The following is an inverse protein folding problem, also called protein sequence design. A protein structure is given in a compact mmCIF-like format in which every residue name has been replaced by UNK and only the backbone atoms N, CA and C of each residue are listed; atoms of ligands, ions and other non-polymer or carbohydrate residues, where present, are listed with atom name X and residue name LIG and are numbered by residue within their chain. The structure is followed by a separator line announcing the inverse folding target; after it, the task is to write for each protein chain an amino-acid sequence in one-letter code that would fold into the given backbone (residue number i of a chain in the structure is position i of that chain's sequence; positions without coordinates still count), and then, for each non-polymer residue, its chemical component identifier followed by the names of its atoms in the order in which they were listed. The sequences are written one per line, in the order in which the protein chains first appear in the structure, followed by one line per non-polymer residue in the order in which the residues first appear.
data_IF_459812339833
#
_entry.id   IF_459812339833
#
_cell.length_a   1.000
_cell.length_b   1.000
_cell.length_c   1.000
_cell.angle_alpha   90.00
_cell.angle_beta   90.00
_cell.angle_gamma   90.00
#
_symmetry.space_group_name_H-M   'P 1'
#
loop_
_entity.id
_entity.type
_entity.pdbx_description
1 polymer ?
#
# COMPACT_ATOMS: atom_id res chain seq x y z
N UNK A 1 -26.31 -0.39 29.32
CA UNK A 1 -25.03 -0.30 29.03
C UNK A 1 -24.85 -1.37 28.02
N UNK A 2 -25.24 -1.28 27.14
CA UNK A 2 -24.43 -2.71 26.33
C UNK A 2 -23.35 -3.20 25.73
N UNK A 3 -22.50 -3.64 26.07
CA UNK A 3 -21.53 -3.39 25.72
C UNK A 3 -20.85 -4.60 24.86
N UNK A 4 -21.73 -3.78 23.55
CA UNK A 4 -20.82 -4.56 22.15
C UNK A 4 -19.35 -5.11 22.06
N UNK A 5 -19.35 -6.47 22.97
CA UNK A 5 -17.50 -7.00 22.42
C UNK A 5 -17.17 -6.52 21.28
N UNK A 6 -16.22 -5.30 21.17
CA UNK A 6 -15.76 -4.75 19.95
C UNK A 6 -14.94 -6.13 19.45
N UNK A 7 -15.20 -6.94 18.44
CA UNK A 7 -14.80 -7.81 17.83
C UNK A 7 -12.86 -7.79 17.20
N UNK A 8 -12.38 -8.04 18.31
CA UNK A 8 -10.90 -7.55 18.45
C UNK A 8 -10.49 -8.88 17.06
N UNK A 9 -9.32 -8.01 16.37
CA UNK A 9 -8.97 -9.24 14.97
C UNK A 9 -7.53 -9.65 15.21
N UNK A 10 -7.35 -11.16 14.95
CA UNK A 10 -6.59 -11.91 15.61
C UNK A 10 -5.35 -11.30 13.91
N UNK A 11 -4.04 -11.84 14.16
CA UNK A 11 -2.97 -11.80 13.12
C UNK A 11 -2.95 -11.98 11.64
N UNK A 12 -3.70 -12.59 11.25
CA UNK A 12 -3.81 -12.75 10.17
C UNK A 12 -4.79 -12.06 9.17
N UNK A 13 -6.01 -11.40 10.02
CA UNK A 13 -6.72 -10.44 10.03
C UNK A 13 -6.28 -9.02 9.73
N UNK A 14 -5.80 -8.76 10.77
CA UNK A 14 -5.34 -7.19 11.48
C UNK A 14 -4.45 -6.62 10.81
N UNK A 15 -2.95 -8.08 10.88
CA UNK A 15 -2.10 -7.47 10.53
C UNK A 15 -1.60 -7.76 9.14
N UNK A 16 -1.29 -9.16 8.82
CA UNK A 16 -0.56 -10.25 7.73
C UNK A 16 -1.86 -9.61 6.63
N UNK A 17 -2.64 -9.82 6.22
CA UNK A 17 -3.97 -9.48 5.06
C UNK A 17 -4.03 -8.09 4.82
N UNK A 18 -4.08 -6.63 5.61
CA UNK A 18 -4.25 -5.91 4.99
C UNK A 18 -2.36 -5.27 4.78
N UNK A 19 -1.66 -5.45 4.91
CA UNK A 19 -0.08 -5.41 4.82
C UNK A 19 0.51 -5.82 3.85
N UNK A 20 0.01 -7.23 3.05
CA UNK A 20 0.19 -7.70 2.18
C UNK A 20 -0.64 -7.18 0.71
N UNK A 21 -1.93 -6.53 1.15
CA UNK A 21 -2.93 -6.00 0.01
C UNK A 21 -1.89 -4.62 -0.36
N UNK A 22 -1.96 -4.14 0.73
CA UNK A 22 -1.05 -2.54 0.32
C UNK A 22 0.81 -2.97 -0.09
N UNK A 23 1.44 -4.04 0.18
CA UNK A 23 2.93 -4.27 -0.41
C UNK A 23 2.67 -4.92 -1.81
N UNK A 24 1.57 -5.30 -1.74
CA UNK A 24 0.99 -6.17 -3.04
C UNK A 24 -0.02 -4.83 -4.40
N UNK A 25 0.40 -3.71 -4.30
CA UNK A 25 -0.48 -3.19 -5.06
C UNK A 25 -0.22 -2.19 -6.00
N UNK A 26 -0.38 -1.53 -6.67
CA UNK A 26 -0.61 -0.60 -8.58
C UNK A 26 1.17 -0.77 -8.71
N UNK A 27 2.01 -1.43 -7.78
CA UNK A 27 3.47 -1.49 -8.61
C UNK A 27 3.76 -2.96 -8.77
N UNK A 28 3.15 -4.06 -8.54
CA UNK A 28 3.29 -5.23 -8.52
C UNK A 28 2.88 -5.14 -10.11
N UNK A 29 1.92 -4.38 -10.69
CA UNK A 29 0.96 -5.02 -12.05
C UNK A 29 1.99 -3.79 -13.10
N UNK A 30 1.90 -2.50 -12.65
CA UNK A 30 2.27 -1.45 -12.94
C UNK A 30 3.62 -0.99 -13.40
N UNK A 31 4.28 -1.68 -12.46
CA UNK A 31 5.59 -1.00 -12.69
C UNK A 31 7.03 -2.12 -12.55
N UNK A 32 6.59 -3.36 -11.87
CA UNK A 32 7.70 -4.04 -11.85
C UNK A 32 8.08 -4.91 -13.02
N UNK A 33 6.87 -4.78 -13.94
CA UNK A 33 8.04 -5.33 -15.49
C UNK A 33 8.70 -4.09 -15.91
N UNK A 34 8.29 -2.65 -16.06
CA UNK A 34 9.57 -2.04 -16.39
C UNK A 34 10.18 -1.39 -15.53
N UNK A 35 10.49 -1.71 -13.87
CA UNK A 35 11.63 -1.71 -13.21
C UNK A 35 13.33 -2.52 -14.11
N UNK A 36 12.02 -3.96 -14.22
CA UNK A 36 13.30 -5.54 -14.79
C UNK A 36 14.02 -4.60 -16.12
N UNK A 37 12.50 -4.12 -17.20
CA UNK A 37 12.81 -3.36 -18.60
C UNK A 37 14.12 -2.40 -18.66
N UNK A 38 14.13 -1.57 -17.38
CA UNK A 38 14.81 -0.53 -17.48
C UNK A 38 16.43 -0.68 -16.38
N UNK A 39 16.39 -1.70 -15.42
CA UNK A 39 17.70 -1.97 -14.24
C UNK A 39 17.93 -3.43 -14.63
N UNK A 40 17.11 -3.98 -15.88
CA UNK A 40 17.86 -5.46 -16.29
C UNK A 40 17.07 -6.45 -14.63
N UNK A 41 17.35 -7.34 -14.60
CA UNK A 41 17.23 -8.81 -13.81
C UNK A 41 18.20 -8.89 -12.55
N UNK A 42 19.11 -8.59 -13.15
CA UNK A 42 19.99 -7.90 -11.84
C UNK A 42 20.11 -6.79 -11.12
N UNK A 43 20.05 -5.71 -11.67
CA UNK A 43 19.51 -4.84 -11.44
C UNK A 43 18.39 -4.25 -10.77
N UNK A 44 16.72 -4.74 -10.75
CA UNK A 44 16.02 -4.81 -10.62
C UNK A 44 15.47 -5.91 -9.36
N UNK A 45 16.72 -7.22 -9.13
CA UNK A 45 16.80 -7.42 -7.81
C UNK A 45 17.59 -7.02 -7.26
N UNK A 46 18.81 -6.40 -7.61
CA UNK A 46 19.08 -5.33 -6.52
C UNK A 46 18.06 -4.14 -5.88
N UNK A 47 17.33 -3.94 -6.46
CA UNK A 47 16.43 -2.60 -6.13
C UNK A 47 15.54 -3.30 -5.08
N UNK A 48 15.35 -4.66 -5.62
CA UNK A 48 13.97 -5.49 -5.05
C UNK A 48 14.54 -5.93 -3.53
N UNK A 49 16.12 -6.08 -3.31
CA UNK A 49 16.99 -6.24 -1.86
C UNK A 49 17.06 -4.99 -1.14
N UNK A 50 17.80 -3.98 -2.15
CA UNK A 50 17.68 -2.86 -1.08
C UNK A 50 16.24 -2.56 -0.50
N UNK A 51 15.56 -2.48 -1.38
CA UNK A 51 13.66 -2.02 -0.64
C UNK A 51 13.36 -2.63 1.03
N UNK A 52 13.56 -4.07 0.23
CA UNK A 52 13.39 -5.46 1.17
C UNK A 52 13.80 -5.17 2.46
N UNK A 53 14.81 -4.55 3.05
CA UNK A 53 16.44 -4.21 3.46
C UNK A 53 15.86 -3.41 4.45
N UNK A 54 15.63 -2.40 3.84
CA UNK A 54 14.94 -1.25 4.54
C UNK A 54 13.49 -1.37 4.87
N UNK A 55 12.77 -2.18 4.42
CA UNK A 55 11.42 -2.65 5.08
C UNK A 55 11.23 -3.40 5.94
N UNK A 56 12.37 -4.21 5.93
CA UNK A 56 12.61 -5.66 7.30
C UNK A 56 13.70 -4.81 8.50
N UNK A 57 13.99 -3.64 8.26
CA UNK A 57 15.25 -2.89 9.42
C UNK A 57 13.63 -1.98 9.98
N UNK A 58 13.09 -1.38 9.48
CA UNK A 58 11.35 -0.69 9.84
C UNK A 58 10.83 -1.76 10.66
N UNK A 59 10.61 -2.84 10.26
CA UNK A 59 9.90 -4.07 10.66
C UNK A 59 10.38 -4.66 12.06
N UNK A 60 11.48 -5.01 12.02
CA UNK A 60 11.97 -5.16 13.27
C UNK A 60 11.88 -4.19 14.54
N UNK A 61 12.66 -2.98 14.33
CA UNK A 61 12.29 -1.95 14.96
C UNK A 61 11.04 -1.43 15.76
N UNK A 62 9.44 -1.82 14.44
CA UNK A 62 8.58 -2.23 15.15
C UNK A 62 7.95 -2.91 15.76
N UNK A 63 8.63 -4.21 15.54
CA UNK A 63 8.02 -5.69 16.28
C UNK A 63 8.98 -5.41 17.89
N UNK A 64 10.38 -4.72 18.06
CA UNK A 64 10.56 -4.34 19.12
C UNK A 64 9.45 -3.39 20.01
N UNK A 65 9.50 -2.36 19.54
CA UNK A 65 8.43 -1.16 20.37
C UNK A 65 7.04 -1.94 20.28
N UNK A 66 6.34 -2.59 19.69
CA UNK A 66 5.03 -3.36 19.81
C UNK A 66 4.85 -4.14 20.83
N UNK A 67 6.09 -5.18 21.33
CA UNK A 67 6.34 -5.91 22.07
C UNK A 67 6.99 -5.07 23.65
N UNK A 68 7.25 -3.98 23.43
CA UNK A 68 7.51 -3.71 25.11
C UNK A 68 6.93 -2.72 25.99
N UNK A 69 5.79 -2.31 24.75
CA UNK A 69 4.66 -1.44 25.38
C UNK A 69 3.06 -1.57 25.41
N UNK A 70 2.08 -0.97 26.00
CA UNK A 70 0.92 -1.36 25.93
C UNK A 70 -0.30 -0.46 24.35
N UNK A 71 -0.12 -1.77 23.48
CA UNK A 71 -0.28 -0.89 22.16
C UNK A 71 -1.70 -0.35 22.14
N UNK A 72 -1.92 0.77 21.88
CA UNK A 72 -3.19 1.77 21.71
C UNK A 72 -3.90 1.92 20.38
N UNK A 73 -4.69 2.75 20.62
CA UNK A 73 -5.67 3.31 18.73
C UNK A 73 -4.31 4.55 18.66
N UNK A 74 -4.03 4.66 17.47
CA UNK A 74 -3.32 5.38 16.64
C UNK A 74 -1.91 5.26 15.87
N UNK A 75 -2.25 3.51 15.30
CA UNK A 75 -1.28 2.86 14.63
C UNK A 75 0.25 2.85 14.88
N UNK A 76 0.99 3.70 13.93
CA UNK A 76 2.62 3.88 13.69
C UNK A 76 3.17 4.96 15.02
N UNK A 77 2.37 5.97 14.82
CA UNK A 77 2.24 6.97 15.90
C UNK A 77 2.42 7.00 16.83
N UNK A 78 1.42 6.01 17.54
CA UNK A 78 1.13 5.51 19.05
C UNK A 78 2.43 4.81 19.49
N UNK A 79 3.25 4.04 18.66
CA UNK A 79 3.91 3.02 19.18
C UNK A 79 5.24 4.07 19.05
N UNK A 80 5.45 4.42 18.39
CA UNK A 80 6.81 5.50 18.24
C UNK A 80 6.60 6.31 19.29
N UNK A 81 5.05 7.23 19.38
CA UNK A 81 5.61 8.70 20.46
C UNK A 81 5.29 8.34 22.06
N UNK A 82 4.96 6.80 22.33
CA UNK A 82 4.69 6.32 23.78
C UNK A 82 6.25 5.63 24.04
N UNK A 83 6.86 5.19 23.08
CA UNK A 83 8.33 4.52 23.39
C UNK A 83 9.53 5.20 23.39
N UNK A 84 9.69 6.70 22.56
CA UNK A 84 10.54 7.30 22.32
C UNK A 84 10.12 9.13 22.56
N UNK A 85 9.18 9.37 23.28
CA UNK A 85 9.04 10.74 23.34
C UNK A 85 7.71 11.33 22.61
N UNK A 86 6.96 12.27 22.60
CA UNK A 86 5.62 13.01 21.84
C UNK A 86 6.52 13.70 20.77
N UNK A 87 8.53 14.31 20.90
CA UNK A 87 8.63 15.42 20.30
C UNK A 87 9.51 14.56 19.22
N UNK A 88 9.96 13.29 18.98
CA UNK A 88 10.06 12.47 18.31
C UNK A 88 9.16 11.79 17.79
N UNK A 89 8.19 11.39 18.04
CA UNK A 89 6.69 10.83 17.87
C UNK A 89 6.33 11.77 16.72
N UNK A 90 6.25 13.35 16.80
CA UNK A 90 5.77 14.39 15.86
C UNK A 90 6.50 14.90 14.97
N UNK A 91 8.26 14.98 15.25
CA UNK A 91 9.04 14.46 13.44
C UNK A 91 8.48 13.40 13.02
N UNK A 92 8.24 12.25 13.74
CA UNK A 92 7.92 10.84 12.31
C UNK A 92 6.64 11.37 12.14
N UNK A 93 5.57 11.41 12.62
CA UNK A 93 4.15 11.15 12.66
C UNK A 93 3.93 12.28 11.46
N UNK A 94 4.23 13.67 11.22
CA UNK A 94 3.84 14.34 10.43
C UNK A 94 4.20 13.78 8.71
N UNK A 95 5.67 13.64 8.97
CA UNK A 95 5.74 12.97 7.14
C UNK A 95 4.70 11.80 7.19
N UNK A 96 5.16 10.97 8.23
CA UNK A 96 4.01 9.44 7.95
C UNK A 96 2.66 9.98 7.43
N UNK A 97 2.00 11.03 8.37
CA UNK A 97 0.42 11.35 7.83
C UNK A 97 0.80 11.74 6.61
N UNK A 98 1.57 12.76 5.93
CA UNK A 98 1.89 13.03 4.82
C UNK A 98 1.40 12.30 3.59
N UNK A 99 2.64 10.97 4.04
CA UNK A 99 2.99 10.30 3.27
C UNK A 99 1.73 9.34 2.99
N UNK A 100 0.87 9.13 4.35
CA UNK A 100 -0.36 8.18 3.70
C UNK A 100 -1.41 8.95 2.78
N UNK A 101 -1.36 10.59 3.24
CA UNK A 101 -2.33 11.38 2.46
C UNK A 101 -2.11 11.40 0.76
N UNK A 102 -0.82 11.25 0.41
CA UNK A 102 -0.29 11.34 -0.49
C UNK A 102 -0.46 9.90 -1.04
N UNK A 103 -0.02 8.50 -0.59
CA UNK A 103 -0.41 7.22 -1.14
C UNK A 103 -2.09 7.26 -1.14
N UNK A 104 -2.73 7.83 -0.66
CA UNK A 104 -4.33 7.92 -1.42
C UNK A 104 -4.66 8.39 -2.80
N UNK A 105 -4.10 9.08 -2.87
CA UNK A 105 -3.90 9.71 -4.23
C UNK A 105 -3.34 8.52 -5.40
N UNK A 106 -2.14 8.46 -4.95
CA UNK A 106 -1.32 7.41 -5.71
C UNK A 106 -1.87 5.91 -6.12
N UNK A 107 -2.37 5.73 -4.95
CA UNK A 107 -3.92 4.45 -5.20
C UNK A 107 -4.49 4.76 -6.40
N UNK A 108 -5.24 5.79 -6.16
CA UNK A 108 -6.42 6.01 -7.04
C UNK A 108 -5.95 6.45 -8.78
N UNK A 109 -4.83 6.76 -8.85
CA UNK A 109 -4.59 7.44 -10.14
C UNK A 109 -3.73 6.15 -10.52
N UNK A 110 -3.67 4.90 -10.00
CA UNK A 110 -2.96 3.23 -10.18
C UNK A 110 -4.16 2.75 -10.82
N UNK A 111 -5.52 3.03 -9.96
CA UNK A 111 -6.59 2.71 -10.60
C UNK A 111 -7.03 3.21 -11.52
N UNK A 112 -6.84 4.54 -11.89
CA UNK A 112 -7.27 5.51 -13.07
C UNK A 112 -6.92 5.06 -14.27
N UNK A 113 -5.56 4.83 -13.96
CA UNK A 113 -4.10 4.60 -15.40
C UNK A 113 -4.75 3.56 -15.87
N UNK A 114 -4.59 2.41 -14.85
CA UNK A 114 -5.20 1.10 -15.49
C UNK A 114 -6.77 1.23 -16.10
N UNK A 115 -7.97 2.41 -15.76
CA UNK A 115 -8.90 2.16 -15.94
C UNK A 115 -9.58 2.92 -17.43
N UNK A 116 -9.06 3.89 -18.02
CA UNK A 116 -8.35 4.49 -19.05
C UNK A 116 -7.63 3.75 -20.22
N UNK A 117 -6.77 2.44 -19.82
CA UNK A 117 -6.97 1.62 -21.06
C UNK A 117 -7.58 0.56 -20.95
N UNK A 118 -9.56 0.32 -20.28
CA UNK A 118 -10.44 -0.06 -20.84
C UNK A 118 -11.29 0.61 -20.84
N UNK A 119 -11.23 1.75 -20.79
CA UNK A 119 -12.10 2.99 -21.19
C UNK A 119 -11.46 4.24 -21.90
N UNK A 120 -10.86 4.76 -22.71
CA UNK A 120 -10.37 5.63 -23.30
C UNK A 120 -10.62 6.97 -22.99
N UNK A 121 -11.84 6.74 -23.48
CA UNK A 121 -12.42 8.23 -23.32
C UNK A 121 -13.18 8.97 -22.25
N UNK A 122 -12.98 8.29 -21.17
CA UNK A 122 -12.65 8.87 -19.19
C UNK A 122 -11.92 9.96 -19.32
N UNK A 123 -12.36 10.75 -18.85
CA UNK A 123 -12.00 11.96 -18.16
C UNK A 123 -11.55 11.35 -16.54
N UNK A 124 -9.70 11.24 -16.79
CA UNK A 124 -9.30 10.46 -15.73
C UNK A 124 -9.19 11.66 -14.44
N UNK A 125 -9.33 12.98 -14.43
CA UNK A 125 -8.99 14.03 -13.11
C UNK A 125 -10.93 13.42 -12.63
N UNK A 126 -11.82 13.85 -13.56
CA UNK A 126 -13.17 13.73 -12.68
C UNK A 126 -13.36 12.30 -12.47
N UNK A 127 -12.84 11.04 -12.40
CA UNK A 127 -12.96 9.76 -12.30
C UNK A 127 -12.26 9.80 -10.97
N UNK A 128 -10.89 10.63 -10.36
CA UNK A 128 -10.16 10.47 -9.72
C UNK A 128 -10.64 10.97 -8.75
N UNK A 129 -11.55 12.03 -8.96
CA UNK A 129 -12.39 13.14 -8.12
C UNK A 129 -13.76 11.87 -7.58
N UNK A 130 -14.15 11.56 -8.30
CA UNK A 130 -15.44 11.07 -7.91
C UNK A 130 -14.82 9.46 -7.08
N UNK A 131 -14.05 8.86 -7.19
CA UNK A 131 -13.67 7.28 -6.49
C UNK A 131 -13.22 8.20 -4.86
N UNK A 132 -12.52 9.13 -5.11
CA UNK A 132 -12.14 10.15 -3.87
C UNK A 132 -13.13 10.46 -2.61
N UNK A 133 -14.16 10.44 -4.24
CA UNK A 133 -15.47 11.53 -2.72
C UNK A 133 -15.92 10.12 -2.14
N UNK A 134 -15.87 9.16 -3.10
CA UNK A 134 -16.42 7.76 -2.41
C UNK A 134 -16.16 7.33 -1.38
N UNK A 135 -14.64 7.22 -1.11
CA UNK A 135 -14.16 6.32 -0.12
C UNK A 135 -13.93 7.75 0.83
N UNK A 136 -13.91 8.77 0.63
CA UNK A 136 -14.13 9.92 1.55
C UNK A 136 -15.82 9.58 2.71
N UNK A 137 -16.63 9.32 2.04
CA UNK A 137 -18.37 9.15 2.49
C UNK A 137 -17.86 7.62 3.21
N UNK A 138 -17.74 6.84 2.46
CA UNK A 138 -17.01 5.40 3.42
C UNK A 138 -16.36 5.84 4.55
N UNK A 139 -14.96 6.51 4.61
CA UNK A 139 -14.70 6.66 5.26
C UNK A 139 -15.15 7.21 6.94
N UNK A 140 -16.03 8.07 6.61
CA UNK A 140 -16.86 8.95 7.48
C UNK A 140 -18.26 8.04 7.96
N UNK A 141 -18.43 7.08 7.56
CA UNK A 141 -19.06 6.15 8.00
C UNK A 141 -19.12 5.54 8.97
N UNK A 142 -17.47 5.06 9.12
CA UNK A 142 -16.98 3.76 9.87
C UNK A 142 -16.84 2.65 8.94
N UNK A 143 -15.63 2.24 8.45
CA UNK A 143 -15.68 0.99 7.77
C UNK A 143 -15.19 -0.16 8.36
N UNK A 144 -16.10 -0.11 9.35
CA UNK A 144 -16.29 -2.05 9.58
C UNK A 144 -16.45 -3.44 8.61
N UNK A 145 -16.37 -2.62 7.12
CA UNK A 145 -17.02 -3.45 6.17
C UNK A 145 -15.91 -4.04 5.81
N UNK A 146 -14.61 -3.34 5.92
CA UNK A 146 -12.95 -3.09 4.62
C UNK A 146 -12.79 -4.61 4.94
N UNK A 147 -12.40 -4.94 6.51
CA UNK A 147 -12.12 -6.43 6.52
C UNK A 147 -12.84 -7.50 6.03
N UNK A 148 -14.07 -7.48 5.56
CA UNK A 148 -14.46 -8.58 5.18
C UNK A 148 -14.24 -8.88 3.77
N UNK A 149 -14.08 -7.80 3.07
CA UNK A 149 -13.60 -7.45 1.47
C UNK A 149 -12.25 -7.85 1.39
N UNK A 150 -11.56 -7.47 2.34
CA UNK A 150 -10.09 -8.08 2.07
C UNK A 150 -9.43 -9.30 1.71
N UNK A 151 -10.42 -10.42 2.49
CA UNK A 151 -10.38 -11.93 1.60
C UNK A 151 -10.55 -12.33 0.37
N UNK A 152 -11.77 -11.37 -0.46
CA UNK A 152 -11.85 -11.42 -1.86
C UNK A 152 -11.00 -10.77 -2.65
N UNK A 153 -10.56 -9.83 -2.47
CA UNK A 153 -10.14 -9.03 -2.92
C UNK A 153 -8.44 -10.12 -2.36
N UNK A 154 -8.37 -10.64 -1.37
CA UNK A 154 -6.40 -10.81 -1.77
C UNK A 154 -6.51 -12.76 -2.49
N UNK A 155 -8.23 -13.18 -2.49
CA UNK A 155 -8.11 -14.28 -3.53
C UNK A 155 -8.04 -13.69 -4.84
N UNK A 156 -9.08 -12.66 -5.27
CA UNK A 156 -8.61 -12.12 -6.97
C UNK A 156 -7.26 -11.94 -7.48
N UNK A 157 -6.73 -11.33 -5.95
CA UNK A 157 -5.10 -10.47 -6.44
C UNK A 157 -4.37 -11.99 -6.55
N UNK A 158 -4.25 -13.03 -5.96
CA UNK A 158 -3.74 -14.38 -6.02
C UNK A 158 -4.00 -14.55 -7.19
N UNK A 159 -5.10 -15.08 -7.37
CA UNK A 159 -5.56 -15.52 -8.94
C UNK A 159 -5.21 -14.60 -9.96
N UNK A 160 -4.86 -13.12 -10.20
CA UNK A 160 -4.43 -12.54 -10.75
C UNK A 160 -2.55 -12.74 -11.13
N UNK A 161 -2.03 -12.94 -9.82
CA UNK A 161 -0.33 -13.44 -9.81
C UNK A 161 -0.52 -14.87 -10.86
N UNK A 162 -1.33 -15.59 -9.98
CA UNK A 162 -1.27 -17.07 -11.01
C UNK A 162 -1.61 -16.67 -12.18
N UNK A 163 -2.23 -15.77 -12.94
CA UNK A 163 -2.49 -15.86 -14.44
C UNK A 163 -1.94 -15.65 -15.05
N UNK A 164 -0.86 -14.36 -14.67
CA UNK A 164 0.80 -14.22 -15.33
C UNK A 164 1.74 -15.82 -15.20
N UNK A 165 1.72 -16.60 -14.30
CA UNK A 165 2.65 -17.35 -14.29
C UNK A 165 2.15 -18.65 -15.39
N UNK A 166 0.90 -19.00 -15.13
CA UNK A 166 0.25 -20.06 -16.47
C UNK A 166 0.83 -19.20 -17.66
N UNK A 167 1.15 -18.59 -18.22
CA UNK A 167 1.46 -17.84 -19.58
C UNK A 167 2.32 -18.77 -20.03
N UNK A 168 2.47 -19.56 -21.36
CA UNK A 168 3.43 -20.20 -21.88
C UNK A 168 4.41 -19.16 -22.29
N UNK A 169 6.01 -19.88 -22.50
CA UNK A 169 6.89 -19.06 -23.16
C UNK A 169 7.68 -19.02 -21.92
N UNK A 170 9.27 -19.37 -22.35
CA UNK A 170 10.19 -18.68 -21.64
C UNK A 170 11.31 -18.32 -22.81
N UNK A 171 11.90 -16.71 -22.53
CA UNK A 171 13.22 -16.46 -23.42
C UNK A 171 13.74 -16.40 -22.33
N UNK A 172 15.28 -17.06 -23.06
CA UNK A 172 16.43 -17.09 -22.33
C UNK A 172 16.64 -15.81 -20.86
N UNK A 173 16.89 -16.33 -20.04
CA UNK A 173 17.25 -14.62 -19.07
C UNK A 173 17.84 -14.23 -19.55
N UNK A 174 19.18 -14.59 -20.27
CA UNK A 174 20.40 -13.86 -20.82
C UNK A 174 20.11 -12.84 -21.50
N UNK A 175 18.69 -12.26 -21.88
CA UNK A 175 18.28 -11.22 -22.77
C UNK A 175 18.37 -9.82 -22.05
N UNK A 176 18.13 -10.32 -20.59
CA UNK A 176 17.66 -9.11 -19.89
C UNK A 176 18.43 -9.18 -18.71
N UNK A 177 19.31 -9.26 -18.48
CA UNK A 177 19.89 -9.76 -17.35
C UNK A 177 20.79 -8.27 -16.98
N UNK A 178 21.00 -7.36 -18.14
CA UNK A 178 21.95 -6.33 -17.97
C UNK A 178 20.76 -5.00 -17.98
N UNK A 179 21.10 -4.04 -17.35
CA UNK A 179 20.70 -2.77 -17.50
C UNK A 179 20.29 -1.96 -18.48
N UNK A 180 18.97 -1.47 -18.88
CA UNK A 180 18.80 -0.91 -20.21
C UNK A 180 17.90 0.48 -20.04
N UNK A 181 19.02 1.37 -18.93
CA UNK A 181 18.17 2.62 -18.60
C UNK A 181 18.02 3.59 -20.37
N UNK A 182 16.67 3.99 -20.63
CA UNK A 182 15.75 5.05 -21.28
C UNK A 182 16.16 6.47 -20.61
N UNK A 183 15.50 7.04 -21.44
CA UNK A 183 15.06 8.51 -20.66
C UNK A 183 15.60 9.18 -19.74
N UNK A 184 17.29 9.05 -19.73
CA UNK A 184 18.09 9.75 -18.75
C UNK A 184 17.90 8.95 -17.22
N UNK A 185 17.02 7.67 -17.07
CA UNK A 185 16.58 6.81 -16.23
C UNK A 185 18.19 6.36 -15.79
N UNK A 186 18.09 6.15 -14.49
CA UNK A 186 19.56 5.74 -13.48
C UNK A 186 18.71 4.32 -12.53
N UNK A 187 19.80 4.05 -11.63
CA UNK A 187 19.61 2.91 -11.00
C UNK A 187 18.75 3.65 -10.13
N UNK A 188 19.10 4.69 -9.54
CA UNK A 188 18.38 5.54 -8.20
C UNK A 188 17.03 6.67 -8.54
N UNK A 189 17.08 6.60 -9.70
CA UNK A 189 15.32 7.00 -9.97
C UNK A 189 14.54 5.49 -10.49
N UNK A 190 15.33 4.51 -10.69
CA UNK A 190 13.93 3.27 -11.13
C UNK A 190 13.96 2.84 -9.30
N UNK A 191 14.85 3.28 -8.52
CA UNK A 191 14.77 2.83 -7.48
C UNK A 191 13.34 3.13 -6.55
N UNK A 192 13.73 5.24 -6.99
CA UNK A 192 12.23 5.62 -6.53
C UNK A 192 10.86 5.80 -6.67
N UNK A 193 10.80 4.94 -8.00
CA UNK A 193 9.48 4.46 -8.83
C UNK A 193 9.24 3.13 -8.34
N UNK A 194 10.05 2.21 -7.84
CA UNK A 194 9.46 1.18 -7.02
C UNK A 194 9.33 0.89 -5.53
N UNK A 195 10.08 1.89 -4.81
CA UNK A 195 10.17 1.92 -3.40
C UNK A 195 8.87 2.58 -2.68
N UNK A 196 7.61 2.81 -3.63
CA UNK A 196 6.08 2.52 -2.81
C UNK A 196 5.91 1.07 -2.75
N UNK A 197 6.54 0.17 -3.42
CA UNK A 197 5.61 -1.11 -3.31
C UNK A 197 6.15 -1.82 -1.99
N UNK A 198 7.30 -1.37 -1.16
CA UNK A 198 7.38 -2.01 -0.06
C UNK A 198 7.02 -1.05 1.49
N UNK A 199 6.43 0.18 1.08
CA UNK A 199 6.07 0.91 2.09
C UNK A 199 4.82 0.86 2.95
N UNK A 200 4.00 -0.59 2.30
CA UNK A 200 2.70 -1.15 2.68
C UNK A 200 2.72 -1.79 4.02
N UNK A 201 3.54 -1.62 4.94
CA UNK A 201 3.97 -1.58 6.20
C UNK A 201 2.79 -1.26 7.09
N UNK A 202 2.70 -0.06 7.24
CA UNK A 202 2.08 1.03 7.60
C UNK A 202 0.63 0.60 7.71
N UNK A 203 0.06 -0.36 6.73
CA UNK A 203 -1.79 -0.52 6.75
C UNK A 203 -1.92 -1.71 7.89
N UNK A 204 -1.45 -2.70 7.88
CA UNK A 204 -1.25 -4.01 9.06
C UNK A 204 -1.19 -3.27 10.56
N UNK A 205 -0.42 -2.06 10.50
CA UNK A 205 0.44 -1.45 12.37
C UNK A 205 -1.21 -0.71 12.00
N UNK A 206 -1.79 0.23 11.29
CA UNK A 206 -2.38 1.26 11.15
C UNK A 206 -3.95 0.83 12.26
N UNK A 207 -3.96 -0.54 12.10
CA UNK A 207 -5.11 -1.40 12.77
C UNK A 207 -4.77 -1.85 14.17
N UNK A 208 -3.64 -1.58 15.19
CA UNK A 208 -3.06 -2.20 16.12
C UNK A 208 -4.04 -1.77 17.34
N UNK A 209 -4.75 -0.70 17.55
CA UNK A 209 -6.17 -0.46 18.62
C UNK A 209 -7.17 -1.65 18.41
N UNK A 210 -7.35 -2.08 17.69
CA UNK A 210 -8.42 -3.20 17.18
C UNK A 210 -7.90 -4.74 17.26
N UNK A 211 -6.80 -5.00 17.23
CA UNK A 211 -5.90 -6.05 17.70
C UNK A 211 -6.22 -7.01 18.58
N UNK A 212 -6.65 -8.04 19.32
CA UNK A 212 -6.63 -8.95 20.34
C UNK A 212 -5.13 -8.92 20.94
N UNK A 213 -3.91 -9.45 20.69
CA UNK A 213 -2.83 -9.25 21.23
C UNK A 213 -1.64 -8.49 20.15
N UNK A 214 -1.82 -7.50 20.40
CA UNK A 214 -1.06 -6.37 19.41
C UNK A 214 0.56 -6.88 19.19
N UNK A 215 1.25 -6.97 20.37
CA UNK A 215 2.54 -7.42 20.53
C UNK A 215 2.72 -8.88 20.43
N UNK A 216 2.26 -9.52 19.94
CA UNK A 216 2.39 -10.74 19.20
C UNK A 216 1.85 -10.85 17.49
N UNK A 217 0.84 -10.08 17.38
CA UNK A 217 0.28 -10.16 16.33
C UNK A 217 0.91 -9.21 14.64
N UNK A 218 1.40 -7.88 16.06
CA UNK A 218 2.46 -7.08 14.68
C UNK A 218 3.47 -7.78 14.18
N UNK A 219 4.53 -8.21 15.18
CA UNK A 219 5.70 -9.05 14.56
C UNK A 219 5.75 -9.74 13.53
N UNK A 220 4.40 -11.17 13.99
CA UNK A 220 4.30 -12.10 13.26
C UNK A 220 3.90 -11.77 12.18
N UNK A 221 2.63 -10.55 11.53
CA UNK A 221 1.65 -10.34 10.77
C UNK A 221 2.83 -9.67 9.93
N UNK A 222 3.77 -8.87 10.14
CA UNK A 222 3.97 -7.87 9.79
C UNK A 222 5.63 -8.46 8.90
N UNK A 223 6.44 -9.53 9.47
CA UNK A 223 7.32 -10.44 8.58
C UNK A 223 6.95 -10.76 8.28
N UNK A 224 5.65 -11.47 8.42
CA UNK A 224 5.53 -13.22 7.24
C UNK A 224 5.18 -12.02 5.99
N UNK A 225 4.10 -10.84 5.94
CA UNK A 225 3.72 -9.98 4.94
C UNK A 225 4.99 -9.70 4.27
N UNK A 226 6.31 -9.18 4.53
CA UNK A 226 7.15 -8.76 4.14
C UNK A 226 7.85 -9.94 2.99
N UNK A 227 8.03 -10.85 3.94
CA UNK A 227 8.88 -12.33 3.20
C UNK A 227 7.89 -13.22 2.20
N UNK A 228 6.46 -12.97 2.49
CA UNK A 228 4.97 -13.53 1.38
C UNK A 228 5.26 -12.60 0.07
N UNK A 229 5.43 -11.45 0.25
CA UNK A 229 5.68 -10.16 -0.76
C UNK A 229 6.71 -10.25 -1.28
N UNK A 230 7.94 -10.67 -0.40
CA UNK A 230 9.19 -10.56 -1.42
C UNK A 230 8.92 -11.95 -2.43
N UNK A 231 8.67 -13.10 -2.34
CA UNK A 231 8.58 -13.83 -2.78
C UNK A 231 8.09 -13.92 -4.14
N UNK A 232 7.07 -13.31 -4.09
CA UNK A 232 5.88 -12.83 -5.00
C UNK A 232 6.92 -11.96 -5.87
N UNK A 233 7.14 -11.06 -5.56
CA UNK A 233 8.30 -9.57 -6.29
C UNK A 233 9.09 -10.37 -6.71
N UNK A 234 9.68 -11.13 -6.82
CA UNK A 234 10.92 -11.88 -6.98
C UNK A 234 10.65 -13.27 -8.42
N UNK A 235 9.69 -13.73 -7.93
CA UNK A 235 9.20 -14.11 -8.61
C UNK A 235 8.47 -14.01 -10.18
N UNK A 236 8.12 -12.94 -10.20
CA UNK A 236 7.19 -12.24 -10.93
C UNK A 236 8.54 -11.13 -12.07
N UNK A 237 9.77 -10.63 -11.11
CA UNK A 237 10.71 -10.32 -11.71
C UNK A 237 11.16 -11.04 -12.67
N UNK A 238 11.48 -12.22 -11.92
CA UNK A 238 12.45 -13.20 -12.90
C UNK A 238 10.99 -13.99 -14.03
N UNK A 239 9.61 -14.45 -14.05
CA UNK A 239 8.67 -14.09 -15.31
C UNK A 239 8.65 -13.02 -16.16
N UNK A 240 9.14 -11.74 -15.91
CA UNK A 240 8.69 -10.73 -16.85
C UNK A 240 10.17 -10.45 -17.71
N UNK A 241 11.19 -10.63 -16.90
CA UNK A 241 12.66 -11.42 -17.21
C UNK A 241 12.65 -12.15 -18.43
N UNK A 242 12.20 -13.07 -18.04
CA UNK A 242 11.84 -14.55 -19.41
C UNK A 242 10.44 -14.29 -20.30
N UNK A 243 9.77 -13.62 -20.45
CA UNK A 243 8.75 -13.01 -21.27
C UNK A 243 9.18 -12.02 -21.99
N UNK A 244 9.59 -11.47 -22.24
CA UNK A 244 9.60 -9.72 -22.93
C UNK A 244 10.68 -9.23 -23.24
N UNK A 245 11.49 -9.01 -24.23
CA UNK A 245 12.73 -8.14 -24.43
C UNK A 245 12.49 -6.71 -23.48
N UNK A 246 13.32 -6.11 -23.20
CA UNK A 246 13.17 -5.05 -22.67
C UNK A 246 12.82 -3.86 -23.21
N UNK A 247 12.41 -3.41 -24.44
CA UNK A 247 11.64 -3.02 -25.46
C UNK A 247 10.42 -3.06 -24.93
N UNK A 248 9.71 -3.97 -24.84
CA UNK A 248 8.24 -4.72 -25.01
C UNK A 248 8.20 -4.05 -22.91
N UNK A 249 8.86 -4.51 -22.14
CA UNK A 249 9.15 -3.97 -20.68
C UNK A 249 8.81 -2.86 -20.18
N UNK A 250 9.52 -1.94 -21.34
CA UNK A 250 9.45 -0.80 -21.17
C UNK A 250 8.53 0.21 -22.12
N UNK A 251 7.86 -0.10 -22.77
CA UNK A 251 7.11 0.35 -23.76
C UNK A 251 5.58 0.20 -23.04
N UNK A 252 5.42 -0.53 -21.94
CA UNK A 252 4.01 -0.30 -21.85
C UNK A 252 3.45 -0.86 -20.27
N UNK A 253 3.23 -0.02 -19.48
CA UNK A 253 2.86 -0.10 -18.40
C UNK A 253 1.90 -1.21 -17.76
N UNK A 254 1.19 -1.64 -18.78
CA UNK A 254 0.32 -3.05 -18.85
C UNK A 254 0.92 -4.14 -19.48
N UNK A 255 2.25 -4.23 -19.05
CA UNK A 255 2.55 -5.37 -19.34
C UNK A 255 1.99 -6.42 -18.86
N UNK A 256 1.52 -6.45 -18.15
CA UNK A 256 1.15 -7.46 -16.80
C UNK A 256 -0.20 -7.79 -17.31
N UNK A 257 -0.86 -7.32 -18.27
CA UNK A 257 -2.05 -7.91 -18.79
C UNK A 257 -2.20 -8.44 -19.81
N UNK A 258 -0.92 -7.64 -20.61
CA UNK A 258 -0.41 -8.40 -22.31
C UNK A 258 0.27 -9.75 -22.00
N UNK A 259 0.83 -10.02 -20.84
CA UNK A 259 1.45 -11.47 -20.74
C UNK A 259 -0.07 -12.36 -20.31
N UNK A 260 -0.86 -11.86 -19.38
CA UNK A 260 -1.92 -12.88 -18.72
C UNK A 260 -2.33 -13.30 -19.57
N UNK A 261 -2.85 -14.75 -19.29
CA UNK A 261 -3.35 -15.80 -20.27
C UNK A 261 -5.01 -15.37 -19.92
N UNK A 262 -5.13 -14.72 -18.84
CA UNK A 262 -6.99 -14.06 -18.49
C UNK A 262 -6.33 -13.08 -17.77
N UNK A 263 -6.47 -11.99 -19.10
CA UNK A 263 -6.21 -10.33 -19.25
C UNK A 263 -7.30 -9.56 -17.71
N UNK A 264 -8.49 -9.89 -18.07
CA UNK A 264 -9.44 -9.40 -17.10
C UNK A 264 -8.97 -9.64 -15.59
N UNK A 265 -8.75 -11.14 -15.17
CA UNK A 265 -8.34 -11.02 -14.09
C UNK A 265 -7.31 -9.84 -13.64
N UNK A 266 -5.90 -10.18 -14.54
CA UNK A 266 -5.15 -8.84 -14.06
C UNK A 266 -5.30 -7.26 -14.13
N UNK A 267 -6.92 -7.05 -14.70
CA UNK A 267 -7.24 -5.91 -14.46
C UNK A 267 -7.93 -5.79 -13.17
N UNK A 268 -8.84 -6.56 -12.56
CA UNK A 268 -9.34 -7.29 -11.54
C UNK A 268 -8.63 -7.18 -10.21
N UNK A 269 -7.54 -7.70 -10.56
CA UNK A 269 -6.74 -7.87 -9.20
C UNK A 269 -5.99 -6.25 -9.21
N UNK A 270 -5.66 -5.95 -9.85
CA UNK A 270 -5.00 -4.35 -10.42
C UNK A 270 -6.00 -3.68 -9.65
N UNK A 271 -7.65 -3.07 -9.62
CA UNK A 271 -8.82 -2.66 -9.31
C UNK A 271 -8.65 -3.22 -7.83
N UNK A 272 -9.14 -4.14 -7.92
CA UNK A 272 -8.84 -4.50 -6.04
C UNK A 272 -7.77 -3.75 -5.04
N UNK A 273 -6.54 -4.31 -5.44
CA UNK A 273 -5.39 -3.97 -5.07
C UNK A 273 -5.30 -2.55 -4.59
N UNK A 274 -5.86 -1.44 -5.28
CA UNK A 274 -5.38 -0.29 -5.84
C UNK A 274 -6.42 0.43 -4.74
N UNK A 275 -7.75 -0.21 -4.76
CA UNK A 275 -9.16 0.33 -4.23
C UNK A 275 -8.97 -0.08 -2.39
N UNK A 276 -8.57 -1.24 -2.79
CA UNK A 276 -7.66 -1.40 -0.97
C UNK A 276 -7.09 -1.04 -0.34
N UNK A 277 -6.39 -0.51 -0.71
CA UNK A 277 -5.08 0.77 -0.54
C UNK A 277 -5.77 1.75 -0.31
N UNK A 278 -6.18 2.50 -1.38
CA UNK A 278 -7.21 3.60 -0.85
C UNK A 278 -7.88 3.70 0.27
N UNK A 279 -8.51 2.39 0.41
CA UNK A 279 -9.79 2.44 1.91
C UNK A 279 -8.87 2.01 2.69
N UNK A 280 -7.76 1.66 2.82
CA UNK A 280 -6.47 1.25 4.08
C UNK A 280 -6.39 2.22 4.40
N UNK A 281 -5.47 3.46 3.38
CA UNK A 281 -5.32 4.67 4.00
C UNK A 281 -6.31 6.05 4.14
N UNK A 282 -7.09 6.13 3.43
CA UNK A 282 -8.31 7.70 3.88
C UNK A 282 -8.72 7.16 5.11
N UNK A 283 -8.29 5.64 6.12
CA UNK A 283 -8.80 5.19 7.06
C UNK A 283 -7.95 5.49 8.51
N UNK A 284 -6.96 5.37 8.04
CA UNK A 284 -5.39 4.80 8.54
C UNK A 284 -4.70 6.59 8.88
N UNK A 285 -4.56 6.97 7.59
CA UNK A 285 -4.02 8.77 7.96
C UNK A 285 -4.74 9.51 8.69
N UNK A 286 -6.26 9.85 8.67
CA UNK A 286 -6.89 10.33 9.84
C UNK A 286 -6.81 10.09 11.32
N UNK A 287 -6.42 9.31 11.26
CA UNK A 287 -6.62 8.66 13.15
C UNK A 287 -4.86 8.54 13.10
N UNK A 288 -3.94 8.63 12.68
CA UNK A 288 -2.51 9.06 12.49
C UNK A 288 -3.03 10.64 12.99
N UNK A 289 -3.15 11.60 12.19
CA UNK A 289 -3.46 13.02 12.72
C UNK A 289 -4.16 13.38 13.90
N UNK A 290 -5.35 12.21 13.97
CA UNK A 290 -5.87 12.58 15.09
C UNK A 290 -5.38 12.53 16.59
N UNK A 291 -4.30 11.06 16.34
CA UNK A 291 -3.75 11.22 17.33
C UNK A 291 -2.71 11.93 17.67
N UNK A 292 -1.75 12.57 16.68
CA UNK A 292 -0.93 13.81 16.78
C UNK A 292 -1.41 15.14 16.87
N UNK A 293 -2.75 15.11 17.28
CA UNK A 293 -4.05 16.43 17.79
C UNK A 293 -3.70 16.47 19.10
N UNK A 294 -4.16 15.30 19.61
CA UNK A 294 -4.34 14.60 20.88
C UNK A 294 -3.10 14.89 21.65
N UNK A 295 -1.97 14.16 21.61
CA UNK A 295 -0.83 14.97 22.03
C UNK A 295 -0.27 16.17 21.75
N UNK A 296 -0.92 16.96 21.42
CA UNK A 296 -0.49 18.31 20.65
C UNK A 296 0.50 18.67 20.07
N UNK A 297 0.95 17.99 18.87
CA UNK A 297 2.01 17.98 18.09
C UNK A 297 1.37 19.33 17.13
N UNK A 298 -0.02 18.85 16.63
CA UNK A 298 -0.28 19.45 15.67
C UNK A 298 -1.92 20.56 15.73
N UNK A 299 -2.59 21.35 15.72
CA UNK A 299 -3.71 21.80 16.71
C UNK A 299 -4.69 21.17 17.05
N UNK A 300 -4.98 21.63 18.17
CA UNK A 300 -5.98 20.18 18.88
C UNK A 300 -7.44 20.27 17.98
N UNK A 301 -8.00 21.29 17.33
CA UNK A 301 -8.97 21.03 16.40
C UNK A 301 -8.88 20.09 15.61
N UNK A 302 -7.96 19.69 14.66
CA UNK A 302 -7.92 18.90 14.16
C UNK A 302 -8.21 16.99 14.52
N UNK A 303 -8.39 17.10 15.85
CA UNK A 303 -8.95 16.19 16.30
C UNK A 303 -10.43 15.74 16.44
N UNK A 304 -10.93 16.63 16.19
CA UNK A 304 -12.64 17.43 16.47
C UNK A 304 -13.08 16.26 15.55
N UNK A 305 -14.11 15.24 16.20
CA UNK A 305 -14.88 14.08 15.59
C UNK A 305 -16.47 14.52 15.01
N UNK A 306 -16.65 15.66 15.40
CA UNK A 306 -17.81 16.67 14.67
C UNK A 306 -19.16 15.45 14.89
N UNK A 307 -19.16 15.37 16.39
CA UNK A 307 -20.25 14.30 16.58
C UNK A 307 -20.75 12.98 16.37
N UNK A 308 -19.41 12.28 15.87
CA UNK A 308 -19.36 10.98 15.57
C UNK A 308 -19.77 10.18 17.04
N UNK A 309 -20.92 8.94 16.80
CA UNK A 309 -21.16 7.96 17.57
C UNK A 309 -19.81 7.09 18.13
N UNK A 310 -18.89 6.87 17.15
CA UNK A 310 -17.85 6.29 17.04
C UNK A 310 -16.47 6.90 17.22
N UNK A 311 -16.43 8.22 17.87
CA UNK A 311 -15.05 8.60 17.82
C UNK A 311 -14.15 8.98 16.45
N UNK A 312 -15.05 8.58 15.28
CA UNK A 312 -14.34 8.86 14.24
C UNK A 312 -13.81 10.11 14.16
N UNK A 313 -12.52 10.39 13.59
CA UNK A 313 -11.84 11.65 12.78
C UNK A 313 -12.40 12.44 12.31
N UNK A 314 -13.40 12.50 11.77
CA UNK A 314 -14.12 12.81 10.47
C UNK A 314 -13.96 14.39 10.21
N UNK A 315 -13.08 15.33 10.68
CA UNK A 315 -12.52 16.74 10.40
C UNK A 315 -11.02 16.09 9.90
N UNK A 316 -10.16 15.56 10.24
CA UNK A 316 -8.85 14.86 10.06
C UNK A 316 -9.02 13.80 8.33
N UNK A 317 -10.44 13.20 8.33
CA UNK A 317 -10.73 12.52 7.06
C UNK A 317 -10.37 13.68 5.93
N UNK A 318 -11.91 14.54 6.30
CA UNK A 318 -11.69 15.58 5.24
C UNK A 318 -10.61 16.52 4.89
N UNK A 319 -9.37 16.66 6.20
CA UNK A 319 -7.98 16.86 5.59
C UNK A 319 -7.20 16.46 4.27
N UNK A 320 -7.28 14.90 5.15
CA UNK A 320 -6.91 13.71 4.39
C UNK A 320 -7.33 13.90 2.63
N UNK A 321 -8.69 13.61 2.84
CA UNK A 321 -8.82 13.83 1.32
C UNK A 321 -8.31 15.06 0.52
N UNK A 322 -8.45 16.56 1.37
CA UNK A 322 -7.83 17.32 0.81
C UNK A 322 -6.74 17.49 0.07
N UNK A 323 -5.86 16.70 0.94
CA UNK A 323 -4.50 16.91 0.41
C UNK A 323 -4.33 16.13 -1.03
N UNK A 324 -5.10 14.69 -0.87
CA UNK A 324 -5.15 13.91 -1.43
C UNK A 324 -5.71 14.46 -3.04
N UNK A 325 -6.69 14.97 -2.90
CA UNK A 325 -7.37 15.76 -4.15
C UNK A 325 -6.28 16.76 -4.42
N UNK A 326 -5.94 17.78 -3.76
CA UNK A 326 -4.57 18.12 -4.51
C UNK A 326 -3.45 17.53 -5.45
N UNK A 327 -2.97 16.74 -5.30
CA UNK A 327 -2.22 15.63 -5.85
C UNK A 327 -2.66 14.56 -7.16
N UNK A 328 -4.12 14.75 -7.20
CA UNK A 328 -4.92 14.05 -8.29
C UNK A 328 -5.11 14.95 -9.18
N UNK A 329 -5.04 16.21 -9.08
CA UNK A 329 -5.69 17.41 -10.14
C UNK A 329 -3.86 18.03 -10.95
N UNK A 330 -3.36 17.60 -10.15
CA UNK A 330 -1.58 18.18 -10.66
C UNK A 330 -1.45 16.74 -11.51
#
# INVERSE_FOLDING_TARGET
MNNKSVRRFGTFNGVFLPTTLSILGVILFLRTAWTVGQAGLWGGLGILLLSVGISLITALSLSSLSTNITVGKGGIYYLISRSTGVEMGGTIGIPLFLSQSISVAFYILGFVESLKWVFPHINGVAVSLIVLFIFMVIALIGADFAVKVQYAIFGVLMLAVLSIFFTPGWKPLSVNLSPHFTDNLNFWKVFAVFFPAVTGISAGVGMSGELSNPGKSIPRGTLLAIGFTTVIYLLMMVKFSAYADYRILTGSSLVATKISRLPFLVFAGIWCATLSSTLTFIISAPRTLQALSIDRVVPSFLSHTLGSKREEPRLAVIITSLIAMVFLIV
#
